data_IF_383076362297
#
_entry.id   IF_383076362297
#
_cell.length_a   1.000
_cell.length_b   1.000
_cell.length_c   1.000
_cell.angle_alpha   90.00
_cell.angle_beta   90.00
_cell.angle_gamma   90.00
#
_symmetry.space_group_name_H-M   'P 1'
#
loop_
_entity.id
_entity.type
_entity.pdbx_description
1 polymer ?
#
# COMPACT_ATOMS: atom_id res chain seq x y z
N UNK A 1 -18.71 -6.52 3.70
CA UNK A 1 -17.09 -6.68 3.23
C UNK A 1 -17.10 -8.41 2.99
N UNK A 2 -16.37 -8.35 2.45
CA UNK A 2 -15.74 -10.11 2.35
C UNK A 2 -14.27 -9.88 2.29
N UNK A 3 -13.19 -11.00 3.23
CA UNK A 3 -11.95 -10.88 3.46
C UNK A 3 -11.66 -12.29 2.82
N UNK A 4 -10.19 -12.21 1.84
CA UNK A 4 -9.41 -13.50 1.35
C UNK A 4 -8.37 -13.68 1.88
N UNK A 5 -8.05 -14.90 2.23
CA UNK A 5 -6.80 -15.14 2.46
C UNK A 5 -6.19 -16.22 1.56
N UNK A 6 -4.81 -15.79 0.88
CA UNK A 6 -4.41 -17.12 -0.17
C UNK A 6 -3.16 -17.98 1.09
N UNK A 7 -3.28 -18.87 1.02
CA UNK A 7 -2.41 -20.01 1.91
C UNK A 7 -1.75 -21.15 0.83
N UNK A 8 -0.56 -20.93 1.66
CA UNK A 8 0.69 -22.13 1.45
C UNK A 8 1.85 -22.39 1.48
N UNK A 9 3.03 -23.08 1.13
CA UNK A 9 4.25 -23.03 1.27
C UNK A 9 5.02 -21.63 1.15
N UNK A 10 6.11 -21.84 1.00
CA UNK A 10 7.29 -20.78 0.37
C UNK A 10 7.54 -21.43 -0.71
N UNK A 11 7.13 -20.29 -1.56
CA UNK A 11 7.75 -20.40 -3.17
C UNK A 11 6.23 -21.11 -4.41
N UNK A 12 5.28 -21.29 -3.33
CA UNK A 12 3.80 -22.12 -4.15
C UNK A 12 3.08 -21.08 -5.00
N UNK A 13 3.84 -19.78 -5.37
CA UNK A 13 3.10 -18.75 -6.64
C UNK A 13 2.50 -17.55 -5.50
N UNK A 14 2.15 -17.44 -4.10
CA UNK A 14 1.53 -16.38 -3.88
C UNK A 14 1.60 -15.09 -4.25
N UNK A 15 2.99 -14.41 -4.28
CA UNK A 15 3.31 -13.40 -4.53
C UNK A 15 3.15 -13.13 -5.74
N UNK A 16 2.98 -13.95 -6.79
CA UNK A 16 2.88 -13.95 -8.44
C UNK A 16 1.82 -14.35 -8.44
N UNK A 17 0.76 -14.84 -8.21
CA UNK A 17 -0.67 -14.67 -8.53
C UNK A 17 -0.71 -12.72 -7.67
N UNK A 18 -0.86 -12.49 -6.40
CA UNK A 18 -0.61 -11.44 -5.65
C UNK A 18 -0.40 -10.38 -6.81
N UNK A 19 0.70 -10.18 -8.07
CA UNK A 19 1.09 -9.98 -8.83
C UNK A 19 0.85 -9.59 -10.31
N UNK A 20 0.31 -10.45 -10.41
CA UNK A 20 -1.10 -10.90 -11.55
C UNK A 20 -2.39 -10.24 -11.04
N UNK A 21 -2.64 -10.14 -10.02
CA UNK A 21 -3.75 -9.53 -9.70
C UNK A 21 -3.84 -8.03 -9.80
N UNK A 22 -3.16 -7.61 -9.74
CA UNK A 22 -2.61 -5.91 -9.36
C UNK A 22 -1.98 -5.36 -11.13
N UNK A 23 -1.77 -6.24 -11.88
CA UNK A 23 -1.23 -6.07 -13.28
C UNK A 23 0.06 -5.78 -13.77
N UNK A 24 0.71 -6.36 -12.34
CA UNK A 24 2.01 -5.85 -12.18
C UNK A 24 2.81 -7.08 -13.16
N UNK A 25 2.32 -8.16 -13.37
CA UNK A 25 2.81 -9.49 -14.15
C UNK A 25 1.38 -10.13 -15.37
N UNK A 26 1.89 -10.45 -16.27
CA UNK A 26 0.88 -10.85 -17.64
C UNK A 26 0.82 -12.47 -16.74
N UNK A 27 -0.61 -12.89 -16.81
CA UNK A 27 -0.63 -14.33 -16.59
C UNK A 27 -0.32 -15.14 -18.10
N UNK A 28 0.54 -16.37 -17.81
CA UNK A 28 0.75 -17.11 -18.29
C UNK A 28 -0.31 -17.82 -19.32
N UNK A 29 -1.22 -18.46 -18.62
CA UNK A 29 -2.98 -18.81 -19.11
C UNK A 29 -4.15 -18.20 -18.05
N UNK A 30 -5.27 -18.70 -18.66
CA UNK A 30 -6.22 -18.08 -17.86
C UNK A 30 -6.68 -16.90 -17.75
N UNK A 31 -7.39 -16.45 -16.89
CA UNK A 31 -8.16 -15.14 -16.80
C UNK A 31 -8.45 -14.92 -15.25
N UNK A 32 -7.84 -13.37 -15.31
CA UNK A 32 -8.34 -12.56 -14.05
C UNK A 32 -9.36 -11.32 -14.38
N UNK A 33 -10.07 -11.47 -14.27
CA UNK A 33 -11.11 -10.06 -13.51
C UNK A 33 -11.13 -9.02 -12.56
N UNK A 34 -10.70 -7.73 -12.52
CA UNK A 34 -10.70 -7.31 -11.32
C UNK A 34 -11.45 -5.59 -11.47
N UNK A 35 -12.44 -5.68 -10.56
CA UNK A 35 -13.35 -4.13 -10.67
C UNK A 35 -13.55 -3.92 -11.97
N UNK A 36 -14.13 -5.32 -12.85
CA UNK A 36 -14.89 -5.33 -13.93
C UNK A 36 -13.90 -5.27 -15.24
N UNK A 37 -12.71 -5.22 -15.29
CA UNK A 37 -11.66 -5.16 -16.19
C UNK A 37 -10.62 -6.57 -15.86
N UNK A 38 -10.00 -6.32 -16.89
CA UNK A 38 -8.76 -7.26 -17.04
C UNK A 38 -7.69 -6.91 -16.61
N UNK A 39 -6.62 -7.12 -15.81
CA UNK A 39 -5.77 -5.98 -15.25
C UNK A 39 -4.51 -5.99 -16.58
N UNK A 40 -3.70 -5.14 -16.53
CA UNK A 40 -2.92 -4.57 -17.63
C UNK A 40 -3.68 -4.03 -18.80
N UNK A 41 -4.89 -4.47 -19.28
CA UNK A 41 -5.22 -3.47 -20.27
C UNK A 41 -5.80 -1.89 -19.99
N UNK A 42 -5.85 -1.56 -21.30
CA UNK A 42 -6.60 -0.22 -21.58
C UNK A 42 -7.74 -0.01 -20.75
N UNK A 43 -8.05 0.93 -19.72
CA UNK A 43 -9.43 1.46 -19.38
C UNK A 43 -9.55 0.26 -18.05
N UNK A 44 -8.72 -0.42 -17.32
CA UNK A 44 -9.37 -1.50 -16.55
C UNK A 44 -9.25 -0.78 -15.16
N UNK A 45 -8.13 0.19 -15.11
CA UNK A 45 -7.59 0.69 -13.87
C UNK A 45 -6.40 0.08 -13.20
N UNK A 46 -6.09 -1.25 -13.19
CA UNK A 46 -5.64 -1.76 -12.74
C UNK A 46 -4.20 -2.15 -13.52
N UNK A 47 -2.64 -2.38 -13.56
CA UNK A 47 -2.44 -1.28 -12.44
C UNK A 47 -2.76 0.35 -12.62
N UNK A 48 -3.23 0.65 -10.83
CA UNK A 48 -3.94 2.14 -10.79
C UNK A 48 -4.24 2.79 -9.73
N UNK A 49 -5.01 3.82 -9.82
CA UNK A 49 -5.54 4.21 -8.52
C UNK A 49 -6.55 3.34 -7.91
N UNK A 50 -7.62 2.34 -8.98
CA UNK A 50 -8.69 1.65 -8.29
C UNK A 50 -8.19 0.44 -6.73
N UNK A 51 -6.59 0.14 -6.78
CA UNK A 51 -6.93 -0.91 -6.02
C UNK A 51 -5.13 -0.70 -5.27
N UNK A 52 -5.41 -1.06 -4.08
CA UNK A 52 -4.16 -0.64 -3.23
C UNK A 52 -3.52 -1.90 -2.81
N UNK A 53 -1.99 -1.87 -3.45
CA UNK A 53 -1.18 -2.82 -3.15
C UNK A 53 -0.06 -2.67 -2.43
N UNK A 54 0.52 -3.83 -1.23
CA UNK A 54 1.65 -3.41 -0.47
C UNK A 54 2.64 -4.36 -0.81
N UNK A 55 3.78 -4.20 -1.24
CA UNK A 55 4.74 -4.96 -1.94
C UNK A 55 5.32 -5.40 -0.61
N UNK A 56 6.11 -6.64 -0.56
CA UNK A 56 6.79 -7.28 0.30
C UNK A 56 7.60 -6.32 1.16
N UNK A 57 8.90 -6.01 -0.08
CA UNK A 57 9.66 -4.71 0.45
C UNK A 57 9.19 -3.47 0.13
N UNK A 58 9.17 -2.42 0.83
CA UNK A 58 8.56 -1.33 1.33
C UNK A 58 9.91 -0.16 0.34
N UNK A 59 9.80 0.59 -0.40
CA UNK A 59 10.10 1.58 -1.06
C UNK A 59 9.92 2.84 -0.72
N UNK A 60 9.38 3.21 0.76
CA UNK A 60 9.74 4.60 1.25
C UNK A 60 11.08 5.19 1.21
N UNK A 61 10.76 6.56 0.78
CA UNK A 61 12.28 7.65 1.34
C UNK A 61 12.22 8.02 2.95
N UNK A 62 13.18 7.31 3.24
CA UNK A 62 13.39 7.40 4.76
C UNK A 62 13.87 9.11 5.12
N UNK A 63 14.41 9.83 4.28
CA UNK A 63 14.46 11.03 4.26
C UNK A 63 12.74 12.14 4.49
N UNK A 64 11.91 11.59 3.92
CA UNK A 64 10.84 12.30 4.13
C UNK A 64 10.40 12.23 5.05
N UNK A 65 9.62 13.32 6.33
CA UNK A 65 8.44 13.41 6.97
C UNK A 65 7.21 12.71 6.50
N UNK A 66 6.44 12.28 7.60
CA UNK A 66 5.25 11.68 7.26
C UNK A 66 4.12 12.40 6.38
N UNK A 67 4.29 14.01 7.03
CA UNK A 67 3.80 14.76 5.55
C UNK A 67 4.06 14.76 4.52
N UNK A 68 5.33 14.69 4.51
CA UNK A 68 6.09 14.82 3.19
C UNK A 68 5.93 13.87 2.16
N UNK A 69 6.14 12.62 2.56
CA UNK A 69 5.27 11.27 2.21
C UNK A 69 4.01 11.39 1.60
N UNK A 70 2.78 11.75 2.65
CA UNK A 70 1.23 11.41 2.67
C UNK A 70 1.01 12.89 0.88
N UNK A 71 2.01 14.05 1.14
CA UNK A 71 1.47 14.91 0.02
C UNK A 71 2.29 14.35 -1.40
N UNK A 72 3.48 13.62 -1.00
CA UNK A 72 4.33 13.20 -2.57
C UNK A 72 3.20 11.96 -3.19
N UNK A 73 2.86 11.13 -2.46
CA UNK A 73 1.71 9.78 -3.40
C UNK A 73 0.61 10.79 -3.19
N UNK A 74 -0.40 11.55 -2.74
CA UNK A 74 -1.27 12.46 -2.66
C UNK A 74 -1.42 13.05 -4.41
N UNK A 75 -0.30 13.77 -4.20
CA UNK A 75 -0.07 14.23 -5.67
C UNK A 75 0.27 13.30 -7.00
N UNK A 76 1.27 12.73 -6.66
CA UNK A 76 1.12 11.13 -7.80
C UNK A 76 -0.01 10.57 -8.04
N UNK A 77 -1.19 10.40 -6.91
CA UNK A 77 -2.56 9.83 -7.13
C UNK A 77 -3.74 11.35 -7.43
N UNK A 78 -2.80 12.50 -7.60
CA UNK A 78 -3.77 13.51 -8.45
C UNK A 78 -4.85 13.85 -7.63
N UNK A 79 -4.73 13.67 -5.90
CA UNK A 79 -5.30 14.48 -5.03
C UNK A 79 -5.40 16.38 -4.51
N UNK A 80 -6.25 16.61 -4.87
CA UNK A 80 -6.13 18.12 -3.80
C UNK A 80 -5.03 18.16 -2.80
N UNK A 81 -4.38 19.26 -2.57
CA UNK A 81 -3.85 19.66 -1.29
C UNK A 81 -4.43 19.47 0.38
N UNK A 82 -5.68 20.14 -0.14
CA UNK A 82 -6.50 19.91 1.14
C UNK A 82 -7.30 18.89 1.68
N UNK A 83 -7.57 18.01 0.73
CA UNK A 83 -8.03 16.39 0.52
C UNK A 83 -6.56 15.54 1.58
N UNK A 84 -5.25 16.01 0.97
CA UNK A 84 -4.06 15.39 1.10
C UNK A 84 -4.26 15.44 3.19
N UNK A 85 -4.25 16.77 3.44
CA UNK A 85 -4.38 17.74 4.84
C UNK A 85 -5.11 16.68 5.30
N UNK A 86 -6.49 16.57 5.11
CA UNK A 86 -7.46 16.06 5.70
C UNK A 86 -7.20 14.30 6.16
N UNK A 87 -6.53 13.91 4.72
CA UNK A 87 -7.11 12.55 4.86
C UNK A 87 -5.50 12.35 6.16
N UNK A 88 -4.42 13.12 5.79
CA UNK A 88 -3.67 13.28 6.84
C UNK A 88 -3.80 12.83 8.11
N UNK A 89 -4.88 14.55 8.61
CA UNK A 89 -4.92 14.62 9.70
C UNK A 89 -5.62 13.02 10.42
N UNK A 90 -6.98 12.45 9.76
CA UNK A 90 -7.48 11.10 10.28
C UNK A 90 -6.64 9.95 10.19
N UNK A 91 -5.37 9.73 9.67
CA UNK A 91 -4.83 8.84 8.78
C UNK A 91 -4.04 9.12 10.49
N UNK A 92 -3.26 9.81 10.97
CA UNK A 92 -2.70 10.11 12.18
C UNK A 92 -3.30 9.69 13.39
N UNK A 93 -4.79 9.86 13.45
CA UNK A 93 -5.19 9.59 14.72
C UNK A 93 -5.74 8.37 14.57
N UNK A 94 -6.28 7.55 13.11
CA UNK A 94 -6.60 6.14 13.09
C UNK A 94 -5.48 5.27 13.37
N UNK A 95 -4.23 5.91 13.25
CA UNK A 95 -3.48 4.74 12.96
C UNK A 95 -2.57 4.85 13.96
N UNK A 96 -2.64 5.85 15.39
CA UNK A 96 -2.10 6.08 16.10
C UNK A 96 -0.41 6.34 15.91
N UNK A 97 -0.23 7.82 14.66
CA UNK A 97 0.91 7.93 14.17
C UNK A 97 1.51 8.99 15.21
N UNK A 98 3.20 8.88 15.17
CA UNK A 98 3.95 10.66 15.98
C UNK A 98 3.58 11.23 15.37
N UNK A 99 4.10 12.52 15.37
CA UNK A 99 3.72 14.03 14.74
C UNK A 99 4.50 13.47 13.31
N UNK A 100 3.49 14.32 12.63
CA UNK A 100 3.47 14.57 11.26
C UNK A 100 4.63 14.92 10.55
N UNK A 101 5.75 15.43 11.30
CA UNK A 101 6.94 16.34 10.75
C UNK A 101 8.11 15.23 11.26
N UNK A 102 7.76 14.06 11.62
CA UNK A 102 8.52 12.96 11.71
C UNK A 102 9.13 12.11 10.69
N UNK A 103 10.53 12.39 10.44
CA UNK A 103 11.22 11.44 9.28
C UNK A 103 11.20 10.05 9.29
N UNK A 104 10.52 9.23 7.99
CA UNK A 104 10.10 8.16 7.82
C UNK A 104 11.09 6.92 8.31
N UNK A 105 12.12 7.34 8.00
CA UNK A 105 13.52 6.51 8.95
C UNK A 105 13.50 6.30 9.96
N UNK A 106 12.90 7.25 10.97
CA UNK A 106 12.62 7.34 12.25
C UNK A 106 11.71 6.45 12.70
N UNK A 107 11.03 6.08 11.95
CA UNK A 107 9.61 5.03 12.06
C UNK A 107 10.21 3.74 12.43
N UNK A 108 10.16 3.27 13.35
CA UNK A 108 10.52 1.62 13.41
C UNK A 108 9.97 0.83 12.23
N UNK A 109 11.10 0.70 10.80
CA UNK A 109 10.17 -0.22 10.12
C UNK A 109 11.42 -1.18 10.12
N UNK A 110 10.68 -2.64 10.84
CA UNK A 110 11.29 -3.88 10.95
C UNK A 110 11.63 -4.34 9.90
N UNK A 111 12.85 -4.69 10.15
CA UNK A 111 13.29 -5.84 8.92
C UNK A 111 13.13 -7.37 8.74
N UNK A 112 12.37 -7.22 7.08
CA UNK A 112 12.03 -8.82 7.36
C UNK A 112 12.93 -9.55 7.66
N UNK A 113 12.69 -10.49 8.69
CA UNK A 113 12.85 -12.09 9.15
C UNK A 113 13.12 -12.05 10.75
N UNK A 114 12.45 -11.45 11.63
CA UNK A 114 12.77 -11.03 12.94
C UNK A 114 11.10 -11.96 14.18
N UNK A 115 11.04 -12.82 14.48
CA UNK A 115 9.68 -13.09 15.23
C UNK A 115 9.47 -12.02 16.40
N UNK A 116 8.14 -11.48 16.08
CA UNK A 116 6.45 -11.02 16.70
C UNK A 116 7.08 -10.46 18.28
N UNK A 117 6.60 -9.89 18.10
CA UNK A 117 5.95 -9.01 19.66
C UNK A 117 4.61 -8.61 19.27
N UNK A 118 3.37 -8.36 19.87
CA UNK A 118 1.89 -7.86 19.49
C UNK A 118 1.14 -6.51 19.24
N UNK A 119 2.58 -5.34 19.43
CA UNK A 119 2.07 -4.55 20.35
C UNK A 119 3.07 -3.11 19.21
N UNK A 120 3.55 -3.43 17.94
CA UNK A 120 4.78 -2.89 17.11
C UNK A 120 3.99 -2.56 15.81
N UNK A 121 4.04 -1.28 15.38
CA UNK A 121 3.36 0.05 15.04
C UNK A 121 3.69 0.30 13.36
N UNK A 122 2.80 -0.12 12.95
CA UNK A 122 2.50 -0.81 11.36
C UNK A 122 2.70 1.20 10.55
N UNK A 123 3.03 2.08 10.95
CA UNK A 123 2.55 3.57 10.49
C UNK A 123 3.47 3.88 8.66
N UNK A 124 4.30 3.00 8.50
CA UNK A 124 5.24 3.34 7.27
C UNK A 124 3.75 2.67 5.95
N UNK A 125 3.86 1.36 6.23
CA UNK A 125 3.26 0.32 5.72
C UNK A 125 1.86 0.80 5.40
N UNK A 126 1.10 1.88 6.34
CA UNK A 126 -0.29 1.87 6.61
C UNK A 126 -0.51 3.75 6.14
N UNK A 127 0.44 4.24 6.35
CA UNK A 127 0.10 5.56 5.25
C UNK A 127 0.08 5.70 3.98
N UNK A 128 0.92 4.23 3.17
CA UNK A 128 0.79 4.29 2.14
C UNK A 128 -0.63 3.49 1.64
N UNK A 129 -1.40 3.19 2.48
CA UNK A 129 -2.43 1.99 2.28
C UNK A 129 -3.99 2.74 2.22
N UNK A 130 -3.99 3.78 3.04
CA UNK A 130 -5.15 4.25 3.51
C UNK A 130 -5.65 5.76 2.85
N UNK A 131 -4.48 6.49 2.31
CA UNK A 131 -4.73 7.63 1.34
C UNK A 131 -5.63 7.13 0.07
N UNK A 132 -5.93 5.85 0.23
CA UNK A 132 -6.66 6.00 -0.87
C UNK A 132 -7.93 4.61 -1.02
N UNK A 133 -8.63 4.59 0.49
CA UNK A 133 -9.86 4.25 1.08
C UNK A 133 -10.96 4.80 1.18
N UNK A 134 -10.54 6.80 1.19
CA UNK A 134 -11.99 7.33 1.04
C UNK A 134 -11.63 8.47 0.24
#
# INVERSE_FOLDING_TARGET
MKFYGLLGASGCGKTTLLSCIVGRRKLNSGEIWVLGGKPGTKGSGVPGKRVGYMPQEIALYGEFTIRETMMYFGWIFGMGTSEIVERLRFLLDFLDLPSENRMVKNLSIQKPGTEKSPDENPVGVMVAQRLRLG
#
